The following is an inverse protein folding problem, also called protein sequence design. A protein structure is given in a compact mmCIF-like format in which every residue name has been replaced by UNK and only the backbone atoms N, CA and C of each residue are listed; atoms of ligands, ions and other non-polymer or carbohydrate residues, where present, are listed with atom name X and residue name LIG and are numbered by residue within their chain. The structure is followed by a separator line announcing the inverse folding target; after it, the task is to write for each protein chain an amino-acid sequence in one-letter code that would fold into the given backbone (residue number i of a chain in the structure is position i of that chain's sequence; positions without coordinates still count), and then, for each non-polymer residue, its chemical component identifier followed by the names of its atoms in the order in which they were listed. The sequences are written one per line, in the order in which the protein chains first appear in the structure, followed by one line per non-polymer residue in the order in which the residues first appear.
data_IF_049437393769
#
_entry.id   IF_049437393769
#
_cell.length_a   1.000
_cell.length_b   1.000
_cell.length_c   1.000
_cell.angle_alpha   90.00
_cell.angle_beta   90.00
_cell.angle_gamma   90.00
#
_symmetry.space_group_name_H-M   'P 1'
#
loop_
_entity.id
_entity.type
_entity.pdbx_description
1 polymer ?
#
# COMPACT_ATOMS: atom_id res chain seq x y z
N UNK A 1 -21.53 -11.74 24.37
CA UNK A 1 -21.12 -11.09 24.42
C UNK A 1 -21.65 -10.35 24.34
N UNK A 2 -21.99 -10.65 24.25
CA UNK A 2 -22.16 -10.11 24.19
C UNK A 2 -22.10 -9.11 23.51
N UNK A 3 -21.92 -9.25 22.98
CA UNK A 3 -21.42 -7.95 22.73
C UNK A 3 -22.45 -7.44 22.07
N UNK A 4 -22.44 -6.72 22.52
CA UNK A 4 -23.10 -6.04 22.80
C UNK A 4 -23.16 -6.05 21.91
N UNK A 5 -24.48 -5.38 21.95
CA UNK A 5 -24.40 -4.84 21.97
C UNK A 5 -23.51 -4.67 20.79
N UNK A 6 -24.09 -4.33 20.86
CA UNK A 6 -23.76 -4.17 19.70
C UNK A 6 -22.55 -4.60 19.55
N UNK A 7 -22.23 -5.55 19.37
CA UNK A 7 -21.64 -6.51 18.87
C UNK A 7 -20.45 -5.15 18.08
N UNK A 8 -19.70 -4.66 18.84
CA UNK A 8 -18.43 -4.17 17.77
C UNK A 8 -17.81 -5.27 16.97
N UNK A 9 -17.27 -4.55 16.06
CA UNK A 9 -16.29 -5.62 15.25
C UNK A 9 -14.92 -4.88 15.58
N UNK A 10 -14.26 -6.14 16.34
CA UNK A 10 -13.27 -5.60 16.81
C UNK A 10 -12.09 -5.81 15.63
N UNK A 11 -10.77 -5.39 16.40
CA UNK A 11 -9.63 -5.76 15.43
C UNK A 11 -9.10 -7.01 15.75
N UNK A 12 -9.43 -7.56 16.32
CA UNK A 12 -9.37 -9.01 16.52
C UNK A 12 -10.19 -9.98 15.30
N UNK A 13 -11.13 -9.20 15.02
CA UNK A 13 -12.38 -10.24 14.06
C UNK A 13 -12.22 -9.49 12.54
N UNK A 14 -11.40 -8.50 12.02
CA UNK A 14 -10.64 -7.90 11.16
C UNK A 14 -9.64 -8.37 10.45
N UNK A 15 -9.29 -8.49 9.28
CA UNK A 15 -8.01 -9.04 8.83
C UNK A 15 -7.20 -7.46 9.10
N UNK A 16 -5.94 -7.34 9.44
CA UNK A 16 -5.18 -6.58 9.40
C UNK A 16 -4.94 -5.80 7.94
N UNK A 17 -5.05 -4.59 7.55
CA UNK A 17 -5.29 -4.48 6.41
C UNK A 17 -4.33 -3.22 6.20
N UNK A 18 -3.86 -2.54 7.30
CA UNK A 18 -2.69 -1.69 6.53
C UNK A 18 -1.27 -2.05 7.03
N UNK A 19 0.15 -1.22 7.00
CA UNK A 19 0.87 -1.29 7.36
C UNK A 19 1.86 -0.31 6.96
N UNK A 20 3.35 -0.76 6.75
CA UNK A 20 4.31 0.49 6.42
C UNK A 20 5.49 -0.15 5.79
N UNK A 21 6.16 0.95 5.45
CA UNK A 21 7.52 0.42 4.53
C UNK A 21 8.52 1.31 5.04
N UNK A 22 9.46 1.38 5.18
CA UNK A 22 10.63 2.20 5.71
C UNK A 22 11.54 2.44 4.22
N UNK A 23 11.74 3.64 3.72
CA UNK A 23 12.82 3.27 3.11
C UNK A 23 14.03 3.22 3.64
N UNK A 24 15.01 3.16 2.72
CA UNK A 24 16.47 3.00 2.93
C UNK A 24 17.02 3.83 3.22
N UNK A 25 16.90 4.74 2.60
CA UNK A 25 17.75 6.04 2.99
C UNK A 25 16.92 7.20 4.22
N UNK A 26 15.69 7.25 3.87
CA UNK A 26 14.53 7.72 4.77
C UNK A 26 13.24 7.71 4.50
N UNK A 27 12.69 8.17 5.13
CA UNK A 27 10.79 8.07 4.87
C UNK A 27 9.93 7.03 5.68
N UNK A 28 9.18 6.36 4.79
CA UNK A 28 8.25 5.88 4.89
C UNK A 28 7.28 5.95 4.08
N UNK A 29 6.78 4.82 3.94
CA UNK A 29 4.88 4.43 3.14
C UNK A 29 4.19 4.06 3.48
N UNK A 30 3.62 4.62 4.01
CA UNK A 30 2.02 3.75 4.80
C UNK A 30 0.95 3.74 4.12
N UNK A 31 0.43 2.25 4.35
CA UNK A 31 -1.17 2.09 4.01
C UNK A 31 -1.35 1.19 4.19
N UNK A 32 -3.31 1.41 3.43
CA UNK A 32 -4.22 0.93 4.21
C UNK A 32 -5.21 0.25 2.71
N UNK A 33 -5.62 -0.95 2.94
CA UNK A 33 -6.63 -1.55 2.04
C UNK A 33 -7.50 -1.90 2.67
N UNK A 34 -8.76 -1.38 1.86
CA UNK A 34 -10.11 -2.18 2.04
C UNK A 34 -10.61 -2.52 0.66
N UNK A 35 -11.79 -3.39 1.31
CA UNK A 35 -12.68 -4.46 0.77
C UNK A 35 -14.26 -3.83 0.42
N UNK A 36 -14.58 -3.39 -0.51
CA UNK A 36 -15.70 -3.03 -0.71
C UNK A 36 -16.55 -4.25 -1.35
N UNK A 37 -17.32 -4.99 -0.60
CA UNK A 37 -17.83 -5.72 -1.44
C UNK A 37 -17.23 -6.35 -2.86
N UNK A 38 -15.82 -6.97 -3.12
CA UNK A 38 -15.04 -7.37 -3.93
C UNK A 38 -14.32 -6.53 -4.75
N UNK A 39 -14.58 -5.29 -4.75
CA UNK A 39 -13.54 -4.39 -5.14
C UNK A 39 -12.43 -3.58 -4.34
N UNK A 40 -11.13 -4.10 -4.17
CA UNK A 40 -10.40 -3.16 -3.43
C UNK A 40 -9.57 -2.39 -3.84
N UNK A 41 -9.65 -1.54 -2.77
CA UNK A 41 -8.97 -0.01 -2.98
C UNK A 41 -7.88 -0.02 -1.84
N UNK A 42 -6.37 0.25 -2.15
CA UNK A 42 -5.16 0.25 -1.21
C UNK A 42 -4.96 1.61 -1.70
N UNK A 43 -4.63 2.54 -0.41
CA UNK A 43 -4.13 3.75 -0.34
C UNK A 43 -3.14 3.86 0.10
N UNK A 44 -1.84 4.75 -0.38
CA UNK A 44 -0.42 4.41 0.11
C UNK A 44 -0.25 5.93 0.33
N UNK A 45 0.73 6.56 1.03
CA UNK A 45 1.06 7.13 1.64
C UNK A 45 2.61 7.48 1.68
N UNK A 46 3.35 8.25 0.50
CA UNK A 46 4.43 8.47 0.41
C UNK A 46 5.11 9.35 1.43
N UNK A 47 5.44 9.20 2.18
CA UNK A 47 6.03 10.50 3.38
C UNK A 47 7.69 10.81 3.20
N UNK A 48 7.93 11.44 2.37
CA UNK A 48 10.07 11.93 2.49
C UNK A 48 10.53 10.49 2.36
N UNK A 49 9.44 9.41 1.32
CA UNK A 49 10.40 8.11 0.89
C UNK A 49 11.44 7.90 0.07
N UNK A 50 12.64 7.85 0.45
CA UNK A 50 13.96 7.96 -0.26
C UNK A 50 14.59 6.57 0.05
N UNK A 51 14.89 5.93 -1.28
CA UNK A 51 16.00 4.64 -1.30
C UNK A 51 17.43 5.19 -1.73
N UNK A 52 18.33 4.18 -1.03
CA UNK A 52 19.31 4.56 -1.44
C UNK A 52 19.56 3.63 -2.87
N UNK A 53 18.95 2.77 -2.72
CA UNK A 53 19.57 1.40 -3.38
C UNK A 53 18.94 1.39 -5.13
N UNK A 54 19.48 0.65 -5.83
CA UNK A 54 19.21 0.37 -7.16
C UNK A 54 18.27 -1.19 -6.73
N UNK A 55 17.45 -1.88 -5.63
CA UNK A 55 17.11 -2.49 -5.69
C UNK A 55 15.35 -2.37 -5.34
N UNK A 56 14.79 -2.91 -6.09
CA UNK A 56 13.22 -2.74 -6.13
C UNK A 56 12.71 -3.16 -4.56
N UNK A 57 11.82 -2.49 -3.86
CA UNK A 57 11.26 -2.51 -2.69
C UNK A 57 10.06 -2.94 -3.15
N UNK A 58 8.99 -3.99 -2.37
CA UNK A 58 7.76 -4.25 -2.55
C UNK A 58 6.59 -4.47 -1.42
N UNK A 59 5.36 -4.44 -1.12
CA UNK A 59 4.79 -4.54 -0.54
C UNK A 59 3.67 -5.84 -0.54
N UNK A 60 3.43 -6.56 0.31
CA UNK A 60 2.29 -7.58 -0.28
C UNK A 60 1.48 -7.06 0.37
N UNK A 61 0.71 -7.18 -0.24
CA UNK A 61 -1.33 -6.96 -0.28
C UNK A 61 -1.65 -7.39 0.67
N UNK A 62 -1.98 -6.90 1.74
CA UNK A 62 -3.07 -7.83 2.96
C UNK A 62 -4.08 -8.59 2.42
N UNK A 63 -4.89 -7.96 1.19
CA UNK A 63 -5.94 -8.72 0.88
C UNK A 63 -5.29 -9.06 -0.70
N UNK A 64 -5.12 -9.98 -1.15
CA UNK A 64 -4.71 -10.59 -2.47
C UNK A 64 -5.79 -10.23 -3.21
N UNK A 65 -5.56 -9.69 -4.67
CA UNK A 65 -6.51 -9.18 -5.96
C UNK A 65 -6.58 -10.51 -6.13
N UNK A 66 -7.79 -10.53 -7.40
CA UNK A 66 -7.74 -11.76 -7.99
C UNK A 66 -7.54 -11.81 -9.63
N UNK A 67 -7.33 -10.36 -9.63
CA UNK A 67 -6.40 -9.93 -10.66
C UNK A 67 -5.76 -8.77 -10.55
N UNK A 68 -4.24 -8.50 -11.19
CA UNK A 68 -3.34 -7.34 -11.10
C UNK A 68 -4.34 -6.56 -11.13
N UNK A 69 -4.13 -5.39 -9.74
CA UNK A 69 -4.96 -3.69 -10.27
C UNK A 69 -4.48 -3.01 -10.57
N UNK A 70 -5.03 -1.85 -10.57
CA UNK A 70 -4.76 -0.92 -11.28
C UNK A 70 -4.10 -0.03 -10.87
N UNK A 71 -2.94 0.65 -11.30
CA UNK A 71 -2.60 2.25 -10.12
C UNK A 71 -2.79 2.96 -10.48
N UNK A 72 -3.33 4.32 -9.53
CA UNK A 72 -3.50 5.54 -10.07
C UNK A 72 -2.43 6.27 -9.30
N UNK A 73 -1.81 7.64 -10.06
CA UNK A 73 -0.34 7.58 -9.27
C UNK A 73 -2.05 9.12 -9.38
N UNK A 74 -1.64 9.61 -7.28
CA UNK A 74 -2.60 11.02 -7.36
C UNK A 74 -1.34 12.39 -7.08
N UNK A 75 0.33 12.14 -7.31
CA UNK A 75 1.07 12.95 -7.60
C UNK A 75 2.25 12.59 -8.20
N UNK A 76 2.75 14.30 -9.55
CA UNK A 76 3.20 13.59 -10.63
C UNK A 76 5.26 12.72 -10.15
N UNK A 77 5.30 12.95 -9.01
CA UNK A 77 6.70 13.07 -8.30
C UNK A 77 6.80 11.36 -7.84
N UNK A 78 6.61 10.33 -8.35
CA UNK A 78 6.14 9.03 -7.95
C UNK A 78 7.40 8.36 -8.47
N UNK A 79 7.89 7.02 -8.00
CA UNK A 79 8.74 6.20 -8.76
C UNK A 79 7.68 5.11 -9.49
N UNK A 80 8.06 4.49 -10.47
CA UNK A 80 7.67 3.48 -11.30
C UNK A 80 7.04 2.35 -10.37
N UNK A 81 5.79 2.19 -10.59
CA UNK A 81 4.96 0.63 -9.99
C UNK A 81 4.75 -0.55 -11.11
N UNK A 82 5.22 -1.52 -10.36
CA UNK A 82 4.38 -2.67 -11.13
C UNK A 82 3.66 -3.52 -10.24
N UNK A 83 2.26 -4.11 -10.76
CA UNK A 83 1.70 -4.96 -9.75
C UNK A 83 1.41 -6.59 -10.63
N UNK A 84 1.58 -7.62 -9.57
CA UNK A 84 1.07 -8.47 -9.14
C UNK A 84 -0.05 -8.82 -8.50
N UNK A 85 -1.20 -10.20 -8.21
CA UNK A 85 -2.14 -10.35 -7.68
C UNK A 85 -2.37 -9.86 -5.99
N UNK A 86 -0.62 -10.74 -5.72
CA UNK A 86 -0.37 -10.44 -3.62
C UNK A 86 0.39 -9.59 -3.89
N UNK A 87 1.31 -8.13 -4.44
CA UNK A 87 2.08 -7.69 -4.25
C UNK A 87 2.61 -6.26 -5.26
N UNK A 88 2.73 -5.34 -4.49
CA UNK A 88 3.09 -3.81 -5.32
C UNK A 88 4.47 -3.84 -5.19
N UNK A 89 5.19 -3.64 -6.31
CA UNK A 89 7.12 -3.45 -6.04
C UNK A 89 6.72 -1.98 -6.39
N UNK A 90 7.68 -1.15 -6.21
CA UNK A 90 8.43 0.04 -6.01
C UNK A 90 9.63 -0.30 -6.79
N UNK A 91 9.50 0.19 -8.26
CA UNK A 91 11.17 0.29 -8.90
C UNK A 91 11.90 0.79 -8.29
N UNK A 92 13.33 0.23 -8.37
CA UNK A 92 14.53 1.08 -7.41
C UNK A 92 14.34 2.55 -8.07
N UNK A 93 14.38 3.45 -7.27
CA UNK A 93 14.21 5.12 -7.60
C UNK A 93 15.62 5.41 -7.96
N UNK A 94 15.85 6.80 -8.34
CA UNK A 94 16.99 7.60 -8.00
C UNK A 94 17.57 7.66 -6.90
N UNK A 95 18.55 7.16 -6.34
CA UNK A 95 19.39 6.95 -5.31
C UNK A 95 19.05 8.65 -4.41
N UNK A 96 18.84 9.55 -4.67
CA UNK A 96 18.77 11.02 -3.94
C UNK A 96 17.25 11.84 -4.63
N UNK A 97 16.43 10.79 -4.72
CA UNK A 97 14.76 11.42 -4.75
C UNK A 97 14.36 10.92 -3.63
N UNK A 98 13.46 12.12 -3.47
CA UNK A 98 12.40 11.65 -2.15
C UNK A 98 11.11 12.09 -2.87
N UNK A 99 10.13 11.11 -3.00
CA UNK A 99 8.88 10.85 -2.77
C UNK A 99 8.22 11.78 -1.73
N UNK A 100 7.02 11.92 -1.91
CA UNK A 100 5.89 12.27 -1.38
C UNK A 100 4.70 12.48 -1.83
N UNK A 101 3.63 11.38 -1.51
CA UNK A 101 2.05 11.94 -2.32
C UNK A 101 1.32 10.68 -2.59
N UNK A 102 0.25 10.36 -2.62
CA UNK A 102 -0.52 9.29 -2.70
C UNK A 102 -0.57 8.57 -3.99
N UNK A 103 -0.88 7.34 -3.60
CA UNK A 103 -1.23 6.34 -4.63
C UNK A 103 -2.12 5.69 -4.33
N UNK A 104 -3.00 5.30 -5.12
CA UNK A 104 -4.26 4.33 -5.45
C UNK A 104 -4.62 2.90 -5.94
N UNK A 105 -4.36 1.93 -5.46
CA UNK A 105 -4.08 0.61 -5.99
C UNK A 105 -5.72 0.03 -6.43
N UNK A 106 -5.93 -0.46 -6.63
CA UNK A 106 -7.90 -0.51 -7.41
C UNK A 106 -7.97 -1.63 -8.27
N UNK A 107 -9.05 -2.43 -7.82
CA UNK A 107 -8.70 -3.91 -8.59
C UNK A 107 -9.76 -4.76 -8.00
N UNK A 108 -9.92 -5.62 -8.72
CA UNK A 108 -11.23 -6.71 -7.52
C UNK A 108 -10.36 -8.37 -7.12
#
# INVERSE_FOLDING_TARGET
MARQGGDQITEDMVPNTSGSLAGTTAGTVTYRQIDLGGVKVMVLYFNGYENDTTTNQSITFPIAYNNAPTVAVGNSTLPAFTTSTTALTITAPDATTVYTGFVLIIGM
#
